data_IF_010195674522
#
_entry.id   IF_010195674522
#
_cell.length_a   1.000
_cell.length_b   1.000
_cell.length_c   1.000
_cell.angle_alpha   90.00
_cell.angle_beta   90.00
_cell.angle_gamma   90.00
#
_symmetry.space_group_name_H-M   'P 1'
#
loop_
_entity.id
_entity.type
_entity.pdbx_description
1 polymer ?
#
# COMPACT_ATOMS: atom_id res chain seq x y z
N UNK A 1 27.71 -5.56 7.08
CA UNK A 1 27.53 -5.32 5.75
C UNK A 1 27.88 -3.85 5.28
N UNK A 2 28.52 -3.45 4.52
CA UNK A 2 28.76 -1.66 4.46
C UNK A 2 27.22 -1.56 3.34
N UNK A 3 27.17 -0.26 3.31
CA UNK A 3 25.65 0.57 2.79
C UNK A 3 25.64 0.34 1.30
N UNK A 4 26.92 0.53 0.32
CA UNK A 4 27.39 0.34 -0.85
C UNK A 4 27.17 -0.94 -1.05
N UNK A 5 27.71 -1.57 -0.38
CA UNK A 5 27.31 -3.38 -0.56
C UNK A 5 26.49 -3.72 -0.42
N UNK A 6 25.60 -3.67 0.33
CA UNK A 6 23.96 -3.75 0.29
C UNK A 6 22.90 -2.99 -0.67
N UNK A 7 23.43 -1.87 -1.20
CA UNK A 7 22.55 -1.73 -2.62
C UNK A 7 23.12 -1.96 -3.77
N UNK A 8 24.18 -2.48 -3.91
CA UNK A 8 24.91 -3.66 -4.92
C UNK A 8 23.91 -4.42 -4.74
N UNK A 9 23.79 -5.56 -3.75
CA UNK A 9 23.32 -6.57 -3.58
C UNK A 9 21.86 -6.41 -3.98
N UNK A 10 20.86 -5.09 -3.43
CA UNK A 10 19.72 -5.38 -3.56
C UNK A 10 19.33 -5.12 -5.01
N UNK A 11 19.98 -4.50 -5.46
CA UNK A 11 19.75 -4.10 -7.02
C UNK A 11 20.13 -5.41 -8.19
N UNK A 12 21.40 -5.99 -7.98
CA UNK A 12 21.56 -7.31 -8.28
C UNK A 12 20.74 -8.32 -8.00
N UNK A 13 19.87 -8.54 -7.12
CA UNK A 13 18.66 -9.53 -7.01
C UNK A 13 17.49 -8.55 -7.12
N UNK A 14 17.13 -7.85 -7.96
CA UNK A 14 15.88 -6.97 -8.24
C UNK A 14 15.96 -7.46 -9.73
N UNK A 15 17.28 -7.55 -10.37
CA UNK A 15 17.34 -7.85 -11.85
C UNK A 15 17.84 -9.30 -12.53
N UNK A 16 18.54 -10.28 -11.15
CA UNK A 16 18.69 -10.93 -11.31
C UNK A 16 17.85 -12.26 -12.27
N UNK A 17 18.40 -13.08 -12.20
CA UNK A 17 17.67 -14.33 -12.79
C UNK A 17 17.63 -15.56 -11.51
N UNK A 18 16.41 -16.37 -11.71
CA UNK A 18 16.23 -17.06 -10.56
C UNK A 18 16.94 -17.57 -9.65
N UNK A 19 18.09 -18.07 -10.59
CA UNK A 19 19.45 -19.26 -9.90
C UNK A 19 19.96 -18.14 -9.33
N UNK A 20 20.36 -17.04 -9.53
CA UNK A 20 21.34 -16.12 -8.62
C UNK A 20 20.66 -15.10 -7.60
N UNK A 21 19.42 -14.97 -7.67
CA UNK A 21 18.36 -14.83 -6.55
C UNK A 21 18.69 -15.62 -5.63
N UNK A 22 18.80 -17.00 -6.06
CA UNK A 22 18.58 -17.95 -4.68
C UNK A 22 19.99 -18.24 -3.84
N UNK A 23 20.99 -17.36 -4.67
CA UNK A 23 22.34 -17.27 -3.79
C UNK A 23 22.44 -16.44 -2.95
N UNK A 24 21.73 -15.09 -3.43
CA UNK A 24 21.67 -13.64 -2.58
C UNK A 24 20.70 -13.45 -1.72
N UNK A 25 19.89 -14.44 -1.83
CA UNK A 25 18.22 -14.29 -1.13
C UNK A 25 19.31 -14.40 0.65
N UNK A 26 19.81 -15.59 1.08
CA UNK A 26 20.34 -15.83 2.28
C UNK A 26 21.22 -14.58 3.16
N UNK A 27 21.51 -13.96 2.41
CA UNK A 27 22.50 -12.93 2.57
C UNK A 27 21.60 -11.83 3.39
N UNK A 28 20.55 -11.62 2.43
CA UNK A 28 20.06 -10.23 2.56
C UNK A 28 18.64 -10.67 3.40
N UNK A 29 17.93 -11.95 3.88
CA UNK A 29 17.89 -12.09 4.79
C UNK A 29 18.11 -12.31 6.18
N UNK A 30 19.22 -12.92 6.23
CA UNK A 30 20.71 -12.47 7.03
C UNK A 30 20.47 -11.03 8.16
N UNK A 31 21.04 -10.11 6.74
CA UNK A 31 20.68 -9.16 7.31
C UNK A 31 19.64 -7.91 7.46
N UNK A 32 18.51 -8.45 6.76
CA UNK A 32 16.79 -8.26 7.24
C UNK A 32 16.73 -8.56 8.73
N UNK A 33 16.80 -9.82 9.09
CA UNK A 33 16.94 -10.61 10.43
C UNK A 33 17.67 -9.58 11.87
N UNK A 34 18.92 -9.20 11.24
CA UNK A 34 20.08 -8.55 12.33
C UNK A 34 19.45 -7.22 12.13
N UNK A 35 18.86 -6.70 11.44
CA UNK A 35 18.62 -5.00 11.35
C UNK A 35 16.64 -4.90 12.00
N UNK A 36 16.38 -5.69 11.70
CA UNK A 36 14.73 -6.03 12.90
C UNK A 36 15.44 -6.51 14.26
N UNK A 37 16.48 -7.32 14.91
CA UNK A 37 17.05 -7.31 15.82
C UNK A 37 17.00 -5.96 16.37
N UNK A 38 18.11 -5.46 16.04
CA UNK A 38 18.78 -4.09 16.35
C UNK A 38 17.65 -2.81 16.47
N UNK A 39 16.54 -3.10 15.45
CA UNK A 39 15.43 -2.04 16.07
C UNK A 39 14.61 -2.75 17.07
N UNK A 40 13.96 -4.16 17.23
CA UNK A 40 13.08 -4.74 17.93
C UNK A 40 13.50 -4.26 19.53
N UNK A 41 15.51 -4.26 19.95
CA UNK A 41 15.73 -3.46 21.34
C UNK A 41 16.33 -2.54 21.23
N UNK A 42 15.99 -1.55 20.10
CA UNK A 42 15.90 0.02 20.64
C UNK A 42 14.75 0.72 21.95
N UNK A 43 15.35 1.36 22.73
CA UNK A 43 14.55 2.23 22.68
C UNK A 43 13.99 3.48 21.99
N UNK A 44 12.75 4.78 22.41
CA UNK A 44 12.36 5.07 21.16
C UNK A 44 12.82 6.25 20.42
N UNK A 45 14.06 6.87 21.71
CA UNK A 45 14.93 7.73 20.85
C UNK A 45 15.99 7.46 20.05
N UNK A 46 16.75 6.00 21.01
CA UNK A 46 17.64 5.21 19.56
C UNK A 46 16.90 4.88 18.64
N UNK A 47 15.66 4.04 18.16
CA UNK A 47 15.07 3.90 17.37
C UNK A 47 14.88 4.58 16.27
N UNK A 48 14.48 6.39 16.72
CA UNK A 48 14.98 7.49 16.21
C UNK A 48 15.74 7.98 15.35
N UNK A 49 17.02 7.98 16.34
CA UNK A 49 18.23 8.42 15.99
C UNK A 49 18.42 7.11 14.46
N UNK A 50 18.44 6.19 15.01
CA UNK A 50 18.88 4.80 14.12
C UNK A 50 18.35 4.44 12.88
N UNK A 51 16.66 4.96 12.53
CA UNK A 51 16.26 5.17 11.83
C UNK A 51 16.90 7.02 10.71
N UNK A 52 17.48 7.73 11.49
CA UNK A 52 17.89 8.61 10.77
C UNK A 52 19.35 8.32 10.16
N UNK A 53 19.71 7.44 10.60
CA UNK A 53 21.33 7.15 10.56
C UNK A 53 21.30 6.21 9.21
N UNK A 54 22.76 5.76 8.51
CA UNK A 54 22.64 4.40 7.89
C UNK A 54 21.97 3.33 8.04
N UNK A 55 21.35 2.64 8.94
CA UNK A 55 20.88 2.22 9.79
C UNK A 55 19.42 2.43 8.87
N UNK A 56 18.54 3.63 8.57
CA UNK A 56 17.75 3.83 7.78
C UNK A 56 17.65 3.30 6.46
N UNK A 57 18.59 3.93 5.87
CA UNK A 57 18.88 3.68 4.64
C UNK A 57 18.95 2.05 4.11
N UNK A 58 19.74 1.11 5.30
CA UNK A 58 19.84 0.21 5.22
C UNK A 58 18.09 -0.71 5.20
N UNK A 59 17.17 -0.07 5.73
CA UNK A 59 16.09 -0.17 6.38
C UNK A 59 15.21 -0.30 4.93
N UNK A 60 15.36 0.77 4.18
CA UNK A 60 14.92 1.03 3.05
C UNK A 60 15.18 0.44 1.97
N UNK A 61 16.38 0.19 1.64
CA UNK A 61 17.00 -0.82 0.86
C UNK A 61 16.54 -2.29 1.00
N UNK A 62 16.49 -2.63 2.22
CA UNK A 62 15.91 -4.09 2.42
C UNK A 62 14.33 -4.53 1.74
N UNK A 63 13.62 -3.27 2.61
CA UNK A 63 12.44 -3.21 2.38
C UNK A 63 12.24 -3.35 0.73
N UNK A 64 12.80 -2.80 -0.09
CA UNK A 64 13.06 -2.89 -1.73
C UNK A 64 13.09 -4.15 -2.24
N UNK A 65 13.63 -4.55 -1.30
CA UNK A 65 14.29 -6.29 -1.78
C UNK A 65 12.85 -7.18 -2.19
N UNK A 66 11.50 -6.96 -1.20
CA UNK A 66 10.22 -8.09 -1.83
C UNK A 66 10.54 -9.30 -0.78
N UNK A 67 11.54 -9.13 0.34
CA UNK A 67 11.70 -10.80 0.62
C UNK A 67 10.44 -11.22 1.58
N UNK A 68 9.73 -10.50 2.18
CA UNK A 68 8.42 -10.38 2.89
C UNK A 68 7.08 -11.60 1.93
N UNK A 69 7.85 -11.84 0.64
CA UNK A 69 6.45 -12.76 0.04
C UNK A 69 7.35 -14.06 0.37
N UNK A 70 8.44 -14.29 0.75
CA UNK A 70 9.19 -15.44 0.55
C UNK A 70 8.90 -16.26 1.57
N UNK A 71 8.70 -17.38 1.74
CA UNK A 71 8.85 -18.15 3.25
C UNK A 71 9.95 -17.77 4.25
N UNK A 72 9.88 -17.83 5.58
CA UNK A 72 10.39 -17.88 6.46
C UNK A 72 11.31 -19.02 6.98
N UNK A 73 12.44 -18.86 7.41
CA UNK A 73 13.01 -19.69 8.17
C UNK A 73 12.75 -20.24 9.65
N UNK A 74 13.33 -20.74 10.57
CA UNK A 74 13.04 -21.25 11.61
C UNK A 74 13.34 -19.90 12.81
N UNK A 75 14.61 -19.33 12.31
CA UNK A 75 14.97 -18.16 13.28
C UNK A 75 14.04 -16.93 13.00
N UNK A 76 13.54 -16.81 11.84
CA UNK A 76 12.52 -15.53 11.08
C UNK A 76 11.27 -15.79 11.47
N UNK A 77 10.86 -17.01 12.12
CA UNK A 77 9.50 -17.54 12.17
C UNK A 77 9.32 -17.36 14.41
N UNK A 78 10.45 -17.53 14.59
CA UNK A 78 10.75 -16.84 16.43
C UNK A 78 11.10 -15.69 16.14
N UNK A 79 11.42 -14.96 15.66
CA UNK A 79 12.31 -13.31 15.35
C UNK A 79 10.61 -12.84 15.00
N UNK A 80 9.86 -13.08 14.19
CA UNK A 80 8.10 -12.69 14.38
C UNK A 80 7.52 -12.96 15.07
N UNK A 81 7.39 -13.86 15.93
CA UNK A 81 6.57 -14.71 17.39
C UNK A 81 6.77 -12.79 18.08
N UNK A 82 8.24 -12.65 18.77
CA UNK A 82 8.72 -12.09 19.34
C UNK A 82 8.30 -10.33 19.60
N UNK A 83 8.76 -10.06 17.94
CA UNK A 83 7.71 -8.85 17.31
C UNK A 83 6.39 -8.92 17.91
N UNK A 84 5.59 -9.80 17.18
CA UNK A 84 3.96 -9.93 17.61
C UNK A 84 3.96 -9.70 19.22
N UNK A 85 4.21 -10.54 19.88
CA UNK A 85 4.22 -10.22 21.42
C UNK A 85 4.58 -8.99 22.06
N UNK A 86 5.61 -8.72 21.29
CA UNK A 86 6.03 -7.58 21.58
C UNK A 86 5.33 -6.35 21.52
N UNK A 87 4.24 -5.96 20.03
CA UNK A 87 3.53 -5.44 19.72
C UNK A 87 2.54 -5.07 20.35
N UNK A 88 1.96 -6.23 20.80
CA UNK A 88 0.71 -6.66 21.52
C UNK A 88 1.04 -6.22 23.25
N UNK A 89 2.14 -6.44 23.42
CA UNK A 89 2.61 -5.21 24.85
C UNK A 89 2.88 -3.57 24.75
N UNK A 90 3.41 -3.64 23.41
CA UNK A 90 3.72 -1.59 23.31
C UNK A 90 4.28 -1.55 22.06
N UNK A 91 3.32 -0.72 21.56
CA UNK A 91 3.29 -0.10 20.30
C UNK A 91 4.80 0.95 19.78
N UNK A 92 5.82 0.76 20.42
CA UNK A 92 7.33 1.55 20.46
C UNK A 92 7.54 2.05 19.01
N UNK A 93 8.26 2.97 18.18
CA UNK A 93 9.10 2.94 16.79
C UNK A 93 9.91 1.34 16.89
N UNK A 94 10.38 1.25 17.59
CA UNK A 94 11.63 -0.05 17.57
C UNK A 94 10.72 -1.36 17.20
N UNK A 95 9.80 -1.57 17.80
CA UNK A 95 8.71 -2.64 17.43
C UNK A 95 8.13 -2.27 16.04
N UNK A 96 7.61 -1.35 15.98
CA UNK A 96 6.89 -1.29 14.54
C UNK A 96 8.38 -1.49 13.66
N UNK A 97 9.27 -0.64 13.56
CA UNK A 97 10.43 -1.26 12.13
C UNK A 97 10.98 -2.16 12.33
N UNK A 98 10.72 -3.08 13.37
CA UNK A 98 11.22 -4.52 13.13
C UNK A 98 9.68 -5.04 12.64
N UNK A 99 8.46 -4.71 12.88
CA UNK A 99 7.83 -5.48 12.13
C UNK A 99 7.47 -5.36 10.65
N UNK A 100 7.80 -4.07 9.79
CA UNK A 100 7.59 -3.26 9.02
C UNK A 100 8.72 -4.26 8.03
N UNK A 101 9.81 -4.53 8.44
CA UNK A 101 11.13 -5.33 8.22
C UNK A 101 11.06 -7.18 7.77
N UNK A 102 9.99 -7.26 9.07
CA UNK A 102 9.93 -9.05 8.84
C UNK A 102 8.37 -9.42 8.72
N UNK A 103 7.19 -8.60 8.63
CA UNK A 103 5.75 -9.26 8.56
C UNK A 103 5.30 -8.20 7.27
N UNK A 104 4.42 -9.82 6.43
CA UNK A 104 3.85 -8.58 5.57
C UNK A 104 2.31 -7.93 6.33
N UNK A 105 2.13 -7.05 5.71
CA UNK A 105 0.95 -5.95 5.82
C UNK A 105 0.13 -6.63 6.92
N UNK A 106 -0.50 -7.65 6.27
CA UNK A 106 -1.63 -8.33 6.78
C UNK A 106 -1.66 -9.18 8.26
N UNK A 107 -0.05 -9.72 8.68
CA UNK A 107 -0.12 -9.97 9.95
C UNK A 107 0.29 -9.30 10.89
N UNK A 108 0.44 -8.13 10.81
CA UNK A 108 0.36 -7.13 11.41
C UNK A 108 -1.07 -6.33 11.85
N UNK A 109 -1.48 -5.79 13.43
CA UNK A 109 -2.67 -5.83 13.92
C UNK A 109 -2.58 -4.21 13.66
N UNK A 110 -3.69 -3.58 12.64
CA UNK A 110 -4.12 -2.19 12.81
C UNK A 110 -4.26 -1.92 14.11
N UNK A 111 -4.01 -0.22 13.99
CA UNK A 111 -4.28 0.51 14.99
C UNK A 111 -5.28 0.86 15.24
N UNK A 112 -5.92 1.51 16.08
CA UNK A 112 -7.46 2.34 15.86
C UNK A 112 -7.18 3.77 15.40
N UNK A 113 -6.55 4.59 15.22
CA UNK A 113 -6.26 5.86 14.07
C UNK A 113 -4.84 5.58 14.14
N UNK A 114 -4.31 6.55 12.58
CA UNK A 114 -2.81 6.96 12.48
C UNK A 114 -2.31 7.81 13.39
N UNK A 115 -3.41 8.55 14.03
CA UNK A 115 -2.37 9.21 15.38
C UNK A 115 -1.73 8.15 16.49
N UNK A 116 -2.29 7.32 16.78
CA UNK A 116 -1.50 6.09 17.88
C UNK A 116 -0.28 5.96 16.70
N UNK A 117 0.22 5.88 15.75
CA UNK A 117 1.43 5.83 15.48
C UNK A 117 2.18 6.75 15.40
N UNK A 118 3.40 6.49 16.39
CA UNK A 118 4.22 7.80 16.12
C UNK A 118 4.58 8.49 14.71
N UNK A 119 4.70 10.12 14.68
CA UNK A 119 4.45 10.69 13.87
C UNK A 119 5.54 10.45 12.68
N UNK A 120 6.54 10.51 13.23
CA UNK A 120 7.74 10.66 12.19
C UNK A 120 7.76 9.37 11.31
N UNK A 121 7.11 7.76 12.10
CA UNK A 121 6.87 6.82 11.32
C UNK A 121 5.83 6.49 10.39
N UNK A 122 4.75 7.34 10.95
CA UNK A 122 3.13 7.27 10.33
C UNK A 122 2.92 7.14 8.94
N UNK A 123 3.79 8.19 8.07
CA UNK A 123 3.88 7.71 6.33
C UNK A 123 4.58 6.67 6.41
N UNK A 124 5.59 6.00 6.61
CA UNK A 124 6.38 4.64 6.16
C UNK A 124 5.56 4.13 6.48
N UNK A 125 4.26 3.47 7.87
CA UNK A 125 3.63 2.79 8.27
C UNK A 125 2.53 2.99 6.99
N UNK A 126 1.66 3.94 6.64
CA UNK A 126 0.79 3.67 6.06
C UNK A 126 1.45 3.53 4.21
N UNK A 127 2.66 3.85 3.95
CA UNK A 127 2.93 3.18 2.90
C UNK A 127 3.21 1.64 2.83
N UNK A 128 3.37 1.75 4.18
CA UNK A 128 3.92 -0.47 4.42
C UNK A 128 2.27 -0.93 4.00
N UNK A 129 1.58 -0.55 4.84
CA UNK A 129 -0.24 -0.84 4.47
C UNK A 129 -0.85 -1.43 3.17
N UNK A 130 -0.05 -0.28 2.26
CA UNK A 130 0.01 0.11 0.53
C UNK A 130 0.96 -0.90 -0.21
N UNK A 131 1.56 -1.04 0.51
CA UNK A 131 2.43 -2.05 -0.24
C UNK A 131 1.44 -3.53 -0.94
N UNK A 132 2.04 -3.72 -2.40
CA UNK A 132 1.74 -4.38 -3.05
C UNK A 132 1.95 -5.74 -2.92
N UNK A 133 1.22 -6.59 -2.68
CA UNK A 133 0.81 -8.28 -2.37
C UNK A 133 1.35 -8.66 -4.08
N UNK A 134 2.29 -9.54 -4.16
CA UNK A 134 2.42 -10.05 -5.74
C UNK A 134 1.66 -11.20 -5.95
N UNK A 135 1.76 -12.21 -6.22
CA UNK A 135 0.95 -13.15 -6.24
C UNK A 135 0.33 -14.19 -5.43
N UNK A 136 -1.09 -14.36 -5.56
CA UNK A 136 -1.38 -15.09 -4.58
C UNK A 136 -1.38 -16.66 -4.65
N UNK A 137 -0.34 -17.23 -3.49
CA UNK A 137 -0.18 -18.62 -4.57
C UNK A 137 -0.52 -19.91 -3.33
N UNK A 138 -1.25 -19.16 -2.54
CA UNK A 138 -2.19 -20.54 -1.63
C UNK A 138 -3.41 -20.06 -1.46
N UNK A 139 -4.39 -21.60 -1.52
CA UNK A 139 -5.86 -21.29 -1.42
C UNK A 139 -6.51 -20.13 -0.25
N UNK A 140 -7.56 -19.22 -0.19
CA UNK A 140 -7.59 -18.52 0.85
C UNK A 140 -7.01 -16.79 0.99
N UNK A 141 -5.32 -16.71 0.73
CA UNK A 141 -5.22 -15.78 0.67
C UNK A 141 -5.74 -14.17 -0.19
N UNK A 142 -6.38 -14.69 -1.28
CA UNK A 142 -7.33 -13.77 -1.44
C UNK A 142 -8.01 -12.94 -0.63
N UNK A 143 -8.99 -13.98 -0.16
CA UNK A 143 -9.66 -13.81 0.55
C UNK A 143 -9.25 -13.10 2.35
N UNK A 144 -8.16 -13.46 2.26
CA UNK A 144 -7.53 -13.08 3.76
C UNK A 144 -6.69 -11.60 3.22
N UNK A 145 -6.43 -11.32 1.88
CA UNK A 145 -6.06 -9.72 1.85
C UNK A 145 -7.03 -8.81 1.41
N UNK A 146 -8.16 -9.48 1.18
CA UNK A 146 -9.74 -8.79 1.05
C UNK A 146 -10.05 -8.08 2.04
N UNK A 147 -10.31 -9.17 3.47
CA UNK A 147 -10.07 -8.74 4.50
C UNK A 147 -9.23 -7.32 4.94
N UNK A 148 -8.10 -7.74 4.87
CA UNK A 148 -6.96 -6.87 5.61
C UNK A 148 -7.29 -5.62 4.74
N UNK A 149 -7.35 -5.70 3.78
CA UNK A 149 -7.08 -4.74 2.95
C UNK A 149 -8.46 -3.69 3.00
N UNK A 150 -9.55 -4.10 3.27
CA UNK A 150 -11.12 -3.44 3.28
C UNK A 150 -10.85 -3.29 4.52
N UNK A 151 -10.26 -3.40 5.80
CA UNK A 151 -9.75 -3.05 7.14
C UNK A 151 -8.88 -1.66 7.53
N UNK A 152 -7.75 -2.04 6.41
CA UNK A 152 -6.72 -0.76 5.70
C UNK A 152 -7.53 0.43 5.45
N UNK A 153 -8.55 0.14 4.34
CA UNK A 153 -9.26 1.69 3.81
C UNK A 153 -10.03 1.89 4.54
N UNK A 154 -10.72 1.37 6.04
CA UNK A 154 -11.25 1.39 7.15
C UNK A 154 -10.43 2.24 8.10
N UNK A 155 -9.09 1.75 8.14
CA UNK A 155 -7.74 2.87 9.14
C UNK A 155 -7.96 4.30 8.36
N UNK A 156 -7.79 4.02 6.89
CA UNK A 156 -7.50 5.31 6.25
C UNK A 156 -8.51 6.29 6.42
N UNK A 157 -9.66 5.39 6.05
CA UNK A 157 -11.09 6.57 5.94
C UNK A 157 -10.82 6.89 7.32
N UNK A 158 -11.59 5.99 8.68
CA UNK A 158 -11.79 7.18 9.60
C UNK A 158 -10.39 8.03 10.56
N UNK A 159 -9.24 8.06 9.80
CA UNK A 159 -8.32 8.49 10.01
C UNK A 159 -7.95 9.97 9.18
N UNK A 160 -8.34 9.86 7.74
CA UNK A 160 -8.10 10.79 6.91
C UNK A 160 -9.43 11.94 6.87
N UNK A 161 -10.82 11.08 7.32
CA UNK A 161 -11.97 11.72 6.69
C UNK A 161 -12.65 12.36 8.29
N UNK A 162 -12.34 11.89 9.56
CA UNK A 162 -12.74 12.46 10.93
C UNK A 162 -12.39 13.78 11.47
N UNK A 163 -12.93 14.25 12.34
CA UNK A 163 -12.69 15.73 13.06
C UNK A 163 -11.40 15.82 13.21
N UNK A 164 -10.83 14.66 14.18
CA UNK A 164 -9.42 13.92 14.80
C UNK A 164 -8.29 14.20 14.05
N UNK A 165 -7.57 15.48 12.75
CA UNK A 165 -6.56 15.57 12.43
C UNK A 165 -5.50 15.35 13.26
N UNK A 166 -4.15 14.76 12.10
CA UNK A 166 -3.12 14.53 12.88
C UNK A 166 -1.48 15.19 11.58
N UNK A 167 -1.23 15.32 12.22
CA UNK A 167 0.55 15.77 11.23
C UNK A 167 0.90 14.85 10.44
N UNK A 168 1.13 15.24 9.51
CA UNK A 168 1.23 14.33 8.46
C UNK A 168 -0.24 14.04 7.47
N UNK A 169 -1.61 14.38 7.80
CA UNK A 169 -2.52 13.80 7.15
C UNK A 169 -2.50 13.93 5.54
N UNK A 170 -2.08 15.26 5.51
CA UNK A 170 -2.49 15.71 3.89
C UNK A 170 -1.61 14.95 2.89
N UNK A 171 -0.22 13.91 3.81
CA UNK A 171 1.01 13.28 2.52
C UNK A 171 0.12 11.73 2.63
N UNK A 172 -0.52 11.30 3.51
CA UNK A 172 -1.02 10.19 3.78
C UNK A 172 -2.21 9.95 2.82
N UNK A 173 -2.88 11.03 2.85
CA UNK A 173 -4.36 11.02 2.08
C UNK A 173 -3.48 10.90 0.24
N UNK A 174 -2.29 12.03 0.26
CA UNK A 174 -1.74 11.34 -1.16
C UNK A 174 -0.79 10.13 -1.18
N UNK A 175 -0.65 9.54 -0.61
CA UNK A 175 0.16 8.17 -0.59
C UNK A 175 -0.95 7.51 -0.76
N UNK A 176 -2.62 7.42 0.49
CA UNK A 176 -3.42 6.90 -0.17
C UNK A 176 -4.10 6.82 -1.69
N UNK A 177 -4.33 7.98 -2.67
CA UNK A 177 -4.81 8.16 -3.73
C UNK A 177 -4.04 7.65 -4.91
N UNK A 178 -2.55 7.63 -4.53
CA UNK A 178 -1.36 7.66 -5.49
C UNK A 178 -0.94 6.25 -5.47
N UNK A 179 -0.81 4.88 -4.49
CA UNK A 179 -0.56 4.26 -4.16
C UNK A 179 -1.64 2.98 -4.12
N UNK A 180 -2.74 3.12 -3.14
CA UNK A 180 -3.59 1.92 -2.95
C UNK A 180 -4.30 1.65 -4.03
N UNK A 181 -3.81 0.36 -4.16
CA UNK A 181 -3.68 -0.81 -5.68
C UNK A 181 -5.28 -1.64 -4.90
N UNK A 182 -6.32 -1.69 -5.58
CA UNK A 182 -7.62 -2.54 -5.85
C UNK A 182 -7.82 -3.43 -6.50
N UNK A 183 -6.93 -3.63 -7.55
CA UNK A 183 -6.72 -5.02 -8.37
C UNK A 183 -6.65 -5.97 -8.21
N UNK A 184 -6.15 -6.71 -6.50
CA UNK A 184 -6.68 -7.86 -6.13
C UNK A 184 -7.71 -8.07 -5.54
N UNK A 185 -8.84 -7.12 -5.51
CA UNK A 185 -9.89 -7.71 -4.83
C UNK A 185 -10.98 -7.90 -6.07
N UNK A 186 -10.29 -8.13 -7.30
CA UNK A 186 -11.31 -8.91 -8.82
C UNK A 186 -10.90 -10.75 -7.75
N UNK A 187 -9.88 -11.16 -7.16
CA UNK A 187 -9.86 -12.28 -6.75
C UNK A 187 -10.47 -12.53 -5.62
N UNK A 188 -11.71 -11.98 -4.98
CA UNK A 188 -12.08 -12.79 -4.00
C UNK A 188 -13.91 -12.40 -4.53
N UNK A 189 -15.07 -12.67 -3.95
CA UNK A 189 -16.25 -12.64 -4.15
C UNK A 189 -16.70 -11.98 -2.69
N UNK A 190 -15.85 -11.26 -2.36
CA UNK A 190 -17.05 -10.49 -1.42
C UNK A 190 -17.68 -9.19 -1.75
N UNK A 191 -18.88 -8.73 -0.73
CA UNK A 191 -19.16 -7.68 -0.95
C UNK A 191 -18.09 -6.16 -0.26
N UNK A 192 -17.91 -5.34 -1.62
CA UNK A 192 -16.77 -4.51 -1.48
C UNK A 192 -17.43 -3.08 -1.98
N UNK A 193 -19.25 -2.88 -1.51
CA UNK A 193 -19.51 -1.89 -1.65
C UNK A 193 -19.13 -0.51 -0.64
N UNK A 194 -19.01 -1.24 0.85
CA UNK A 194 -18.27 -0.20 1.65
C UNK A 194 -17.10 -0.12 1.55
N UNK A 195 -16.39 -0.76 0.97
CA UNK A 195 -14.74 -0.33 1.23
C UNK A 195 -14.64 0.58 -0.49
N UNK A 196 -15.69 0.49 -1.47
CA UNK A 196 -15.75 1.53 -2.55
C UNK A 196 -15.99 2.76 -2.63
N UNK A 197 -17.20 2.81 -1.32
CA UNK A 197 -17.80 3.97 -0.61
C UNK A 197 -15.89 5.15 -0.37
N UNK A 198 -15.62 3.99 1.27
CA UNK A 198 -14.57 4.71 1.63
C UNK A 198 -13.67 5.36 0.95
N UNK A 199 -13.04 4.35 0.19
CA UNK A 199 -12.40 4.96 -0.77
C UNK A 199 -12.43 6.11 -1.72
N UNK A 200 -13.55 6.25 -2.51
CA UNK A 200 -14.47 7.21 -2.98
C UNK A 200 -14.43 8.13 -2.35
N UNK A 201 -14.75 8.84 -0.83
CA UNK A 201 -15.17 9.59 -0.03
C UNK A 201 -13.54 9.55 0.25
N UNK A 202 -12.51 9.74 0.37
CA UNK A 202 -11.13 9.71 0.71
C UNK A 202 -10.77 10.32 -0.48
N UNK A 203 -10.98 9.91 -1.76
CA UNK A 203 -10.60 10.33 -2.56
C UNK A 203 -11.06 11.82 -2.88
N UNK A 204 -12.51 12.16 -2.95
CA UNK A 204 -13.11 13.65 -2.82
C UNK A 204 -12.49 14.33 -1.84
N UNK A 205 -12.10 13.57 -0.48
CA UNK A 205 -11.84 14.86 -0.02
C UNK A 205 -10.55 15.08 -0.31
N UNK A 206 -10.06 14.48 -0.92
CA UNK A 206 -8.51 14.94 -1.37
C UNK A 206 -8.50 15.85 -2.44
N UNK A 207 -9.90 15.99 -3.08
CA UNK A 207 -9.27 16.56 -4.87
C UNK A 207 -10.33 18.12 -3.98
N UNK A 208 -11.18 17.67 -3.05
CA UNK A 208 -11.62 19.34 -2.85
C UNK A 208 -10.72 20.09 -1.67
N UNK A 209 -9.59 19.49 -1.21
CA UNK A 209 -8.16 20.16 -0.64
C UNK A 209 -7.34 20.53 -1.68
N UNK A 210 -6.97 19.67 -3.08
CA UNK A 210 -6.75 20.79 -4.03
C UNK A 210 -7.12 21.54 -4.86
N UNK A 211 -8.58 21.88 -4.30
CA UNK A 211 -9.23 23.10 -4.99
C UNK A 211 -9.46 22.58 -6.15
N UNK A 212 -9.69 21.00 -6.61
CA UNK A 212 -10.23 20.27 -7.53
C UNK A 212 -12.05 20.38 -7.39
N UNK A 213 -13.06 21.16 -7.71
CA UNK A 213 -14.44 20.88 -7.46
C UNK A 213 -14.47 19.59 -8.17
N UNK A 214 -15.41 18.68 -7.82
CA UNK A 214 -16.17 17.61 -8.00
C UNK A 214 -17.46 17.76 -8.90
N UNK A 215 -18.19 18.75 -8.64
CA UNK A 215 -19.02 19.29 -9.07
C UNK A 215 -19.21 20.07 -10.08
N UNK A 216 -18.69 19.75 -11.35
CA UNK A 216 -19.09 20.35 -12.90
C UNK A 216 -20.68 20.93 -13.00
N UNK A 217 -21.38 21.48 -13.16
CA UNK A 217 -22.75 21.65 -13.78
C UNK A 217 -22.29 21.96 -15.16
N UNK A 218 -22.59 21.07 -15.97
CA UNK A 218 -22.97 21.58 -17.45
C UNK A 218 -23.78 22.34 -17.40
N UNK A 219 -23.33 23.70 -18.22
CA UNK A 219 -25.11 24.38 -18.60
C UNK A 219 -26.10 23.90 -19.43
N UNK A 220 -26.77 24.29 -18.69
CA UNK A 220 -28.06 24.01 -20.05
C UNK A 220 -27.50 24.64 -21.48
N UNK A 221 -27.37 23.44 -22.51
CA UNK A 221 -27.28 23.68 -23.90
C UNK A 221 -28.44 24.43 -23.91
N UNK A 222 -28.62 25.62 -24.43
CA UNK A 222 -30.02 26.12 -25.66
C UNK A 222 -30.19 25.46 -26.59
N UNK A 223 -31.21 24.78 -27.23
CA UNK A 223 -31.49 23.84 -28.25
C UNK A 223 -31.19 24.85 -29.53
N UNK A 224 -30.00 25.00 -30.02
CA UNK A 224 -29.72 25.90 -31.04
C UNK A 224 -30.80 25.03 -32.39
N UNK A 225 -30.50 23.76 -32.57
CA UNK A 225 -31.66 22.47 -33.06
C UNK A 225 -31.39 21.55 -32.69
N UNK A 226 -32.44 20.88 -33.19
CA UNK A 226 -33.05 19.19 -32.84
C UNK A 226 -32.08 18.69 -33.57
N UNK A 227 -30.94 18.86 -34.25
CA UNK A 227 -29.95 18.15 -34.52
C UNK A 227 -28.29 18.02 -34.01
N UNK A 228 -28.32 19.24 -32.91
CA UNK A 228 -26.85 19.15 -32.27
C UNK A 228 -26.71 17.73 -31.31
N UNK A 229 -26.20 16.73 -32.03
CA UNK A 229 -25.89 15.68 -30.75
C UNK A 229 -24.70 15.72 -29.76
N UNK A 230 -25.26 14.95 -28.73
CA UNK A 230 -24.40 14.81 -27.58
C UNK A 230 -22.83 14.37 -28.59
N UNK A 231 -21.85 14.84 -27.84
CA UNK A 231 -20.44 14.35 -28.26
C UNK A 231 -19.86 13.69 -26.95
N UNK A 232 -20.10 12.30 -26.67
CA UNK A 232 -19.13 12.19 -25.73
C UNK A 232 -17.77 11.17 -25.60
N UNK A 233 -17.06 12.28 -25.04
CA UNK A 233 -15.63 11.98 -24.93
C UNK A 233 -15.17 10.75 -23.91
N UNK A 234 -14.46 10.02 -23.90
CA UNK A 234 -14.15 9.18 -23.03
C UNK A 234 -12.88 9.25 -22.55
N UNK A 235 -12.28 9.79 -21.68
CA UNK A 235 -10.67 9.82 -21.38
C UNK A 235 -10.43 8.30 -20.35
N UNK A 236 -9.26 7.93 -20.97
CA UNK A 236 -8.55 6.20 -19.91
C UNK A 236 -6.84 6.87 -20.23
N UNK A 237 -6.42 6.44 -19.08
CA UNK A 237 -4.70 6.22 -19.21
C UNK A 237 -4.59 5.71 -20.32
N UNK A 238 -5.25 4.47 -21.13
CA UNK A 238 -4.72 3.99 -21.97
C UNK A 238 -5.76 3.04 -22.61
N UNK A 239 -5.74 2.47 -23.77
CA UNK A 239 -7.01 2.05 -24.80
C UNK A 239 -6.41 0.27 -24.71
N UNK A 240 -5.47 -0.19 -23.86
CA UNK A 240 -4.84 -1.62 -24.34
C UNK A 240 -5.62 -2.53 -24.02
N UNK A 241 -5.46 -3.45 -24.64
CA UNK A 241 -6.33 -5.20 -24.29
C UNK A 241 -6.36 -5.22 -22.90
N UNK A 242 -7.04 -5.15 -22.22
CA UNK A 242 -7.29 -5.59 -20.42
C UNK A 242 -9.12 -5.46 -20.49
N UNK A 243 -8.87 -6.34 -19.11
CA UNK A 243 -11.10 -6.83 -18.32
C UNK A 243 -11.28 -5.32 -18.77
N UNK A 244 -11.06 -4.06 -18.57
CA UNK A 244 -12.26 -3.27 -18.67
C UNK A 244 -12.27 -2.78 -19.68
N UNK A 245 -11.57 -2.13 -21.01
CA UNK A 245 -11.47 -2.37 -22.17
C UNK A 245 -12.43 -3.10 -22.66
N UNK A 246 -12.25 -4.51 -22.75
CA UNK A 246 -13.74 -5.20 -23.06
C UNK A 246 -14.89 -5.71 -22.44
N UNK A 247 -14.71 -4.79 -21.25
CA UNK A 247 -15.78 -4.70 -20.67
C UNK A 247 -16.56 -3.17 -21.52
N UNK A 248 -15.93 -2.27 -21.34
CA UNK A 248 -16.51 -0.84 -21.86
C UNK A 248 -16.81 -1.14 -23.32
N UNK A 249 -16.03 -2.24 -24.53
CA UNK A 249 -16.21 -2.09 -25.59
C UNK A 249 -17.33 -2.64 -25.90
N UNK A 250 -18.14 -3.80 -25.19
CA UNK A 250 -19.09 -4.37 -24.85
C UNK A 250 -20.31 -3.86 -24.67
N UNK A 251 -20.28 -2.51 -23.87
CA UNK A 251 -20.94 -1.25 -23.77
C UNK A 251 -21.32 -0.62 -24.89
N UNK A 252 -19.69 -0.20 -25.61
CA UNK A 252 -20.07 0.73 -27.04
C UNK A 252 -20.56 0.34 -27.93
N UNK A 253 -20.82 -1.27 -28.11
CA UNK A 253 -21.61 -2.08 -29.25
C UNK A 253 -22.96 -2.05 -29.16
N UNK A 254 -23.35 -1.72 -27.63
CA UNK A 254 -24.74 -1.47 -27.48
C UNK A 254 -25.26 0.10 -27.49
N UNK A 255 -24.64 0.93 -27.84
CA UNK A 255 -24.22 2.64 -28.39
C UNK A 255 -25.89 2.09 -29.88
N UNK A 256 -26.60 3.25 -29.30
CA UNK A 256 -27.18 3.31 -30.51
C UNK A 256 -26.29 4.02 -31.77
N UNK A 257 -26.26 3.25 -33.02
CA UNK A 257 -25.68 3.32 -33.57
C UNK A 257 -26.35 4.54 -34.65
N UNK A 258 -26.09 5.41 -35.24
CA UNK A 258 -26.83 5.93 -36.51
C UNK A 258 -26.94 5.49 -37.86
N UNK A 259 -27.63 4.98 -37.84
CA UNK A 259 -28.08 4.25 -39.31
C UNK A 259 -28.57 5.75 -40.12
#
# INVERSE_FOLDING_TARGET
MDITQLESLVNDYQQAQPDAMQKTEPILQAERKILAEAFLNAGDDEAKNRYASEDGKRFQLLRRAGLQDLPRDAEGEKLTSRILQKWEQAKTPGILLAAILMLHPRELPLPGHFKDITDWLRQDYADFLLSHTGVFNRIGEADQFANFFAAAVELFHRSLISDETFAGADEIRNLFVYKANFIQFYFNEKNLRETYRRRAEIMENWALRQKAPLSHLFPLRQPVSSQQKIKVGILSMHFMPQTEIYLLLSYFDRLPRET
#
